data_IF_292831831212
#
_entry.id   IF_292831831212
#
_cell.length_a   1.000
_cell.length_b   1.000
_cell.length_c   1.000
_cell.angle_alpha   90.00
_cell.angle_beta   90.00
_cell.angle_gamma   90.00
#
_symmetry.space_group_name_H-M   'P 1'
#
loop_
_entity.id
_entity.type
_entity.pdbx_description
1 polymer ?
#
# COMPACT_ATOMS: atom_id res chain seq x y z
N UNK A 1 22.01 12.89 -13.92
CA UNK A 1 22.04 12.50 -12.45
C UNK A 1 22.48 10.80 -12.95
N UNK A 2 23.34 10.35 -12.18
CA UNK A 2 23.34 9.10 -12.08
C UNK A 2 22.36 8.76 -11.01
N UNK A 3 21.15 8.40 -11.20
CA UNK A 3 20.67 7.19 -10.37
C UNK A 3 21.04 6.31 -9.77
N UNK A 4 21.50 6.21 -8.57
CA UNK A 4 22.48 4.92 -8.11
C UNK A 4 21.07 3.88 -7.82
N UNK A 5 21.30 2.51 -7.89
CA UNK A 5 20.93 1.62 -8.58
C UNK A 5 19.55 1.17 -7.24
N UNK A 6 18.50 0.83 -7.54
CA UNK A 6 17.85 0.37 -5.77
C UNK A 6 18.32 -0.95 -5.19
N UNK A 7 18.95 -0.91 -4.10
CA UNK A 7 19.30 -2.38 -3.91
C UNK A 7 19.00 -3.15 -2.55
N UNK A 8 18.32 -4.07 -3.78
CA UNK A 8 17.38 -5.02 -2.95
C UNK A 8 17.91 -6.46 -2.44
N UNK A 9 16.86 -6.77 -1.22
CA UNK A 9 17.59 -8.15 -0.50
C UNK A 9 16.20 -9.00 -1.36
N UNK A 10 16.75 -10.35 -1.79
CA UNK A 10 15.95 -11.02 -2.41
C UNK A 10 16.19 -12.53 -1.53
N UNK A 11 15.01 -12.83 -1.01
CA UNK A 11 14.24 -13.71 0.08
C UNK A 11 13.22 -15.01 -0.84
N UNK A 12 14.33 -15.71 -1.21
CA UNK A 12 13.84 -17.63 -1.55
C UNK A 12 14.32 -18.52 -1.40
N UNK A 13 13.64 -19.45 -0.52
CA UNK A 13 14.36 -20.47 -0.01
C UNK A 13 14.19 -21.64 -1.66
N UNK A 14 13.19 -21.43 -2.56
CA UNK A 14 13.48 -22.28 -3.75
C UNK A 14 14.89 -22.18 -4.81
N UNK A 15 16.01 -22.68 -4.40
CA UNK A 15 17.21 -22.47 -5.79
C UNK A 15 16.69 -21.70 -7.10
N UNK A 16 16.04 -23.03 -7.46
CA UNK A 16 15.59 -21.97 -9.14
C UNK A 16 15.19 -21.21 -9.04
N UNK A 17 13.91 -20.96 -8.22
CA UNK A 17 13.33 -19.30 -8.29
C UNK A 17 13.81 -18.51 -7.83
N UNK A 18 14.53 -18.38 -6.79
CA UNK A 18 15.65 -17.24 -6.48
C UNK A 18 16.66 -17.12 -7.80
N UNK A 19 17.02 -18.06 -8.82
CA UNK A 19 18.27 -17.39 -9.46
C UNK A 19 16.68 -17.13 -11.15
N UNK A 20 15.91 -17.37 -11.09
CA UNK A 20 15.17 -16.62 -12.02
C UNK A 20 15.10 -15.53 -11.70
N UNK A 21 14.00 -15.37 -10.41
CA UNK A 21 14.14 -13.74 -10.10
C UNK A 21 15.44 -12.48 -10.10
N UNK A 22 16.50 -13.50 -9.69
CA UNK A 22 17.69 -12.97 -9.60
C UNK A 22 17.97 -12.38 -11.43
N UNK A 23 18.05 -12.92 -12.33
CA UNK A 23 18.00 -13.16 -13.70
C UNK A 23 17.13 -11.83 -14.29
N UNK A 24 16.15 -11.87 -13.63
CA UNK A 24 14.80 -10.80 -14.13
C UNK A 24 15.94 -9.24 -13.99
N UNK A 25 16.38 -9.05 -13.17
CA UNK A 25 17.23 -7.86 -12.50
C UNK A 25 18.72 -7.50 -12.88
N UNK A 26 19.78 -8.70 -13.74
CA UNK A 26 20.78 -8.51 -14.17
C UNK A 26 20.75 -7.70 -15.10
N UNK A 27 20.31 -7.03 -15.97
CA UNK A 27 20.39 -6.37 -17.37
C UNK A 27 20.12 -5.03 -17.20
N UNK A 28 19.89 -4.36 -15.64
CA UNK A 28 18.45 -3.42 -15.11
C UNK A 28 19.91 -2.72 -14.95
N UNK A 29 20.50 -1.50 -15.13
CA UNK A 29 20.57 -0.43 -14.20
C UNK A 29 20.25 0.10 -12.70
N UNK A 30 19.02 -0.16 -13.00
CA UNK A 30 17.98 0.74 -11.98
C UNK A 30 17.60 0.10 -10.94
N UNK A 31 17.90 -1.34 -10.60
CA UNK A 31 17.47 -2.52 -9.41
C UNK A 31 18.76 -3.13 -9.29
N UNK A 32 19.18 -3.06 -8.46
CA UNK A 32 20.66 -4.54 -7.98
C UNK A 32 19.82 -5.27 -7.14
N UNK A 33 20.34 -6.82 -7.15
CA UNK A 33 19.92 -7.67 -6.11
C UNK A 33 21.43 -7.97 -5.25
N UNK A 34 21.41 -6.78 -4.34
CA UNK A 34 22.63 -6.77 -3.04
C UNK A 34 23.39 -8.20 -2.67
N UNK A 35 22.05 -8.74 -2.12
CA UNK A 35 22.25 -9.80 -1.25
C UNK A 35 20.93 -10.44 -1.59
N UNK A 36 21.34 -12.07 -1.58
CA UNK A 36 20.44 -13.30 -1.63
C UNK A 36 20.13 -13.93 0.25
N UNK A 37 19.01 -14.10 0.42
CA UNK A 37 18.62 -15.21 1.24
C UNK A 37 17.66 -16.25 1.44
N UNK A 38 18.21 -17.44 1.90
CA UNK A 38 17.59 -18.58 1.69
C UNK A 38 16.45 -18.95 3.32
N UNK A 39 16.32 -17.72 3.82
CA UNK A 39 15.65 -18.73 5.11
C UNK A 39 15.23 -16.90 5.71
N UNK A 40 13.89 -17.22 6.46
CA UNK A 40 13.81 -15.67 7.19
C UNK A 40 15.11 -15.02 8.09
N UNK A 41 15.47 -16.09 9.24
CA UNK A 41 16.62 -15.70 9.81
C UNK A 41 17.73 -14.74 9.18
N UNK A 42 18.42 -15.61 7.81
CA UNK A 42 19.43 -15.29 7.39
C UNK A 42 18.68 -13.42 6.53
N UNK A 43 17.45 -13.66 5.87
CA UNK A 43 17.30 -12.43 5.79
C UNK A 43 17.61 -11.62 6.40
N UNK A 44 17.04 -11.82 7.85
CA UNK A 44 17.10 -10.93 9.03
C UNK A 44 18.70 -10.07 9.37
N UNK A 45 19.43 -10.81 8.87
CA UNK A 45 21.16 -10.82 9.36
C UNK A 45 21.45 -10.18 8.30
N UNK A 46 20.97 -10.75 6.97
CA UNK A 46 21.55 -9.66 5.80
C UNK A 46 20.88 -8.24 5.78
N UNK A 47 19.75 -8.13 5.95
CA UNK A 47 18.70 -6.79 6.14
C UNK A 47 20.06 -5.82 6.88
N UNK A 48 20.67 -6.58 8.27
CA UNK A 48 21.28 -5.57 9.07
C UNK A 48 22.70 -5.47 8.42
N UNK A 49 23.03 -5.97 7.64
CA UNK A 49 24.24 -6.33 7.07
C UNK A 49 24.72 -5.23 6.13
N UNK A 50 23.55 -5.40 4.93
CA UNK A 50 23.56 -4.72 3.45
C UNK A 50 22.64 -3.60 3.60
N UNK A 51 22.02 -3.31 4.70
CA UNK A 51 20.80 -2.37 4.72
C UNK A 51 20.15 -2.16 2.90
N UNK A 52 19.35 -2.94 2.62
CA UNK A 52 18.76 -3.05 1.19
C UNK A 52 17.66 -1.83 1.31
N UNK A 53 17.46 -1.14 0.32
CA UNK A 53 16.38 -0.14 0.11
C UNK A 53 15.21 -0.90 -0.25
N UNK A 54 14.77 -2.28 -0.83
CA UNK A 54 14.01 -2.78 -0.59
C UNK A 54 14.11 -4.03 -0.69
N UNK A 55 13.28 -4.53 0.42
CA UNK A 55 13.45 -6.76 0.86
C UNK A 55 12.20 -7.20 -0.37
N UNK A 56 12.61 -8.48 -0.81
CA UNK A 56 11.65 -9.14 -1.90
C UNK A 56 11.52 -10.33 -0.80
N UNK A 57 10.44 -10.78 -0.40
CA UNK A 57 10.26 -11.40 0.65
C UNK A 57 9.02 -12.30 0.02
N UNK A 58 9.51 -13.82 0.02
CA UNK A 58 8.89 -14.93 0.34
C UNK A 58 8.33 -15.40 1.62
N UNK A 59 7.24 -15.77 1.37
CA UNK A 59 6.09 -16.09 2.88
C UNK A 59 6.79 -16.94 3.02
N UNK A 60 6.96 -18.36 2.20
CA UNK A 60 7.06 -19.99 2.57
C UNK A 60 8.79 -20.21 2.93
N UNK A 61 9.14 -20.14 3.93
CA UNK A 61 10.52 -20.17 4.35
C UNK A 61 10.48 -20.98 5.22
N UNK A 62 12.07 -22.10 5.77
CA UNK A 62 11.96 -22.66 5.92
C UNK A 62 12.24 -22.91 7.40
N UNK A 63 12.48 -21.59 8.54
CA UNK A 63 12.39 -21.74 9.53
C UNK A 63 11.69 -20.61 10.03
N UNK A 64 11.85 -19.70 10.09
CA UNK A 64 10.57 -18.66 10.48
C UNK A 64 10.25 -18.09 9.00
N UNK A 65 8.48 -17.47 9.29
CA UNK A 65 7.86 -16.96 7.42
C UNK A 65 7.88 -16.38 7.40
N UNK A 66 8.42 -15.43 5.90
CA UNK A 66 8.57 -14.44 5.36
C UNK A 66 8.06 -13.36 6.46
N UNK A 67 6.41 -13.36 6.88
CA UNK A 67 5.81 -12.28 7.02
C UNK A 67 6.67 -12.42 8.72
N UNK A 68 7.10 -13.51 9.63
CA UNK A 68 7.72 -13.20 11.18
C UNK A 68 9.15 -12.40 11.01
N UNK A 69 9.90 -12.67 9.53
CA UNK A 69 11.25 -12.03 9.14
C UNK A 69 11.04 -10.51 8.65
N UNK A 70 9.48 -9.89 7.95
CA UNK A 70 9.21 -8.42 8.09
C UNK A 70 8.94 -7.98 9.15
N UNK A 71 8.32 -8.87 9.99
CA UNK A 71 8.23 -8.03 11.63
C UNK A 71 9.34 -7.35 12.27
N UNK A 72 10.36 -8.73 11.98
CA UNK A 72 11.70 -8.16 12.54
C UNK A 72 12.27 -7.28 11.93
N UNK A 73 12.41 -7.31 10.69
CA UNK A 73 13.28 -6.35 9.95
C UNK A 73 12.56 -5.02 10.35
N UNK A 74 11.39 -5.20 10.32
CA UNK A 74 10.97 -3.36 10.90
C UNK A 74 11.05 -2.94 12.57
N UNK A 75 11.03 -4.38 12.52
CA UNK A 75 11.51 -3.67 14.37
C UNK A 75 13.10 -2.93 14.38
N UNK A 76 13.67 -3.37 13.18
CA UNK A 76 15.10 -2.81 13.20
C UNK A 76 15.04 -1.64 12.69
N UNK A 77 14.51 -1.76 11.81
CA UNK A 77 14.14 0.02 11.12
C UNK A 77 12.93 -0.23 10.38
N UNK A 78 11.71 0.69 11.39
CA UNK A 78 10.47 0.76 10.76
C UNK A 78 10.55 1.70 9.48
N UNK A 79 11.00 1.70 8.70
CA UNK A 79 11.13 2.40 7.62
C UNK A 79 11.13 1.74 6.37
N UNK A 80 11.46 0.49 6.69
CA UNK A 80 12.45 -0.76 5.63
C UNK A 80 11.17 -0.85 4.78
N UNK A 81 11.24 -1.24 3.27
CA UNK A 81 10.28 -1.40 2.59
C UNK A 81 10.27 -2.89 1.76
N UNK A 82 9.23 -3.85 2.74
CA UNK A 82 9.33 -4.84 2.44
C UNK A 82 7.69 -4.79 1.28
N UNK A 83 7.98 -5.94 0.42
CA UNK A 83 7.34 -6.61 -0.81
C UNK A 83 7.55 -7.97 -0.20
N UNK A 84 6.09 -8.66 0.05
CA UNK A 84 5.83 -10.07 -0.01
C UNK A 84 5.40 -10.40 -1.29
N UNK A 85 6.17 -11.66 -1.49
CA UNK A 85 5.85 -12.52 -2.85
C UNK A 85 5.71 -13.69 -2.55
N UNK A 86 4.77 -14.27 -2.75
CA UNK A 86 4.31 -15.44 -2.78
C UNK A 86 3.21 -15.87 -3.73
N UNK A 87 2.82 -17.68 -3.65
CA UNK A 87 2.46 -18.41 -4.81
C UNK A 87 0.75 -18.56 -4.34
N UNK A 88 0.71 -18.03 -3.14
CA UNK A 88 -0.20 -17.96 -2.01
C UNK A 88 -1.48 -17.01 -1.57
N UNK A 89 -2.95 -17.56 -2.18
CA UNK A 89 -4.05 -16.34 -1.88
C UNK A 89 -4.34 -16.85 -0.44
N UNK A 90 -3.72 -17.01 0.72
CA UNK A 90 -4.45 -16.95 2.05
C UNK A 90 -4.89 -16.17 2.58
N UNK A 91 -6.04 -15.78 2.50
CA UNK A 91 -6.53 -14.33 3.14
C UNK A 91 -6.35 -13.90 5.26
N UNK A 92 -5.64 -15.20 5.89
CA UNK A 92 -4.77 -14.82 6.98
C UNK A 92 -3.79 -14.21 6.76
N UNK A 93 -2.94 -15.20 5.74
CA UNK A 93 -1.40 -14.31 5.77
C UNK A 93 -1.13 -13.00 4.45
N UNK A 94 -2.61 -12.65 3.86
CA UNK A 94 -2.58 -11.54 3.51
C UNK A 94 -2.46 -10.70 4.67
N UNK A 95 -3.54 -10.45 5.97
CA UNK A 95 -4.10 -9.71 6.54
C UNK A 95 -2.12 -10.00 7.62
N UNK A 96 -2.01 -10.83 7.86
CA UNK A 96 -0.73 -11.01 8.94
C UNK A 96 0.36 -10.31 8.04
N UNK A 97 0.64 -10.08 7.00
CA UNK A 97 1.58 -9.63 6.20
C UNK A 97 1.49 -8.10 6.55
N UNK A 98 0.20 -7.85 5.98
CA UNK A 98 -0.37 -6.15 6.39
C UNK A 98 0.02 -5.73 7.43
N UNK A 99 -0.15 -6.53 8.86
CA UNK A 99 -0.34 -5.95 10.12
C UNK A 99 1.17 -6.24 10.43
N UNK A 100 2.00 -7.28 9.97
CA UNK A 100 3.58 -7.28 10.11
C UNK A 100 3.93 -5.68 9.16
N UNK A 101 3.27 -4.81 8.54
CA UNK A 101 3.90 -3.97 8.18
C UNK A 101 4.34 -4.14 6.14
N UNK A 102 4.13 -5.04 6.04
CA UNK A 102 4.39 -5.05 4.23
C UNK A 102 3.88 -3.89 3.72
N UNK A 103 4.70 -3.43 2.80
CA UNK A 103 4.19 -1.79 1.80
C UNK A 103 3.38 -2.57 0.38
N UNK A 104 3.75 -4.03 0.70
CA UNK A 104 3.03 -4.67 -0.96
C UNK A 104 2.90 -6.90 -1.00
N UNK A 105 1.63 -7.11 -1.27
CA UNK A 105 1.50 -7.83 -1.41
C UNK A 105 1.28 -8.58 -2.95
N UNK A 106 2.07 -8.92 -3.46
CA UNK A 106 2.62 -9.62 -4.97
C UNK A 106 2.48 -11.05 -5.16
N UNK A 107 1.47 -11.73 -6.23
CA UNK A 107 1.46 -13.04 -6.99
C UNK A 107 2.40 -13.45 -7.19
N UNK A 108 3.25 -14.45 -7.14
CA UNK A 108 4.93 -15.03 -8.05
C UNK A 108 4.33 -15.50 -9.55
N UNK A 109 3.03 -14.71 -10.20
CA UNK A 109 2.66 -15.18 -10.95
C UNK A 109 2.62 -13.60 -11.70
N UNK A 110 2.85 -12.33 -11.04
CA UNK A 110 3.20 -10.52 -11.87
C UNK A 110 4.17 -11.20 -13.22
N UNK A 111 3.27 -10.08 -13.94
CA UNK A 111 4.27 -9.74 -14.99
C UNK A 111 5.59 -9.07 -14.61
N UNK A 112 6.64 -9.74 -14.98
CA UNK A 112 7.85 -8.66 -14.73
C UNK A 112 8.08 -7.00 -14.84
N UNK A 113 7.69 -6.68 -15.43
CA UNK A 113 7.52 -5.30 -15.76
C UNK A 113 7.00 -4.78 -14.51
N UNK A 114 5.85 -5.38 -14.32
CA UNK A 114 4.87 -4.74 -13.03
C UNK A 114 5.80 -4.93 -12.05
N UNK A 115 6.47 -6.17 -11.64
CA UNK A 115 7.16 -6.02 -10.34
C UNK A 115 8.30 -5.10 -10.13
N UNK A 116 8.93 -4.14 -11.59
CA UNK A 116 9.73 -3.70 -11.63
C UNK A 116 9.35 -2.46 -11.56
N UNK A 117 8.08 -1.88 -11.52
CA UNK A 117 7.35 -0.79 -11.49
C UNK A 117 6.87 -0.71 -9.84
N UNK A 118 6.28 -1.91 -9.49
CA UNK A 118 6.28 -2.06 -7.70
C UNK A 118 7.41 -1.86 -6.92
N UNK A 119 8.62 -2.30 -7.09
CA UNK A 119 9.98 -1.83 -6.65
C UNK A 119 10.01 -0.75 -6.22
N UNK A 120 9.96 -0.21 -7.73
CA UNK A 120 10.28 1.65 -7.76
C UNK A 120 9.49 2.38 -7.22
N UNK A 121 8.08 2.14 -7.01
CA UNK A 121 7.54 2.76 -6.35
C UNK A 121 7.16 2.74 -4.93
N UNK A 122 7.47 1.51 -4.83
CA UNK A 122 7.51 1.44 -2.96
C UNK A 122 9.31 1.88 -2.77
N UNK A 123 10.18 1.86 -3.07
CA UNK A 123 11.27 2.83 -2.56
C UNK A 123 10.65 4.46 -2.47
N UNK A 124 9.82 4.88 -3.42
CA UNK A 124 9.01 6.02 -2.93
C UNK A 124 8.47 6.42 -1.97
N UNK A 125 8.05 5.24 -1.55
CA UNK A 125 6.75 4.83 -0.38
C UNK A 125 4.84 4.95 -0.63
N UNK A 126 5.11 4.35 -2.19
CA UNK A 126 3.66 3.97 -2.34
C UNK A 126 3.60 2.68 -1.32
N UNK A 127 2.29 2.29 -1.26
CA UNK A 127 1.89 0.74 -1.10
C UNK A 127 1.12 0.21 -2.45
N UNK A 128 1.55 -1.27 -2.82
CA UNK A 128 0.55 -1.92 -3.64
C UNK A 128 -0.12 -2.82 -2.81
N UNK A 129 -1.10 -3.53 -4.13
CA UNK A 129 -1.76 -4.72 -3.57
C UNK A 129 -2.54 -5.09 -4.88
N UNK A 130 -2.29 -6.81 -4.86
CA UNK A 130 -2.81 -7.36 -5.76
C UNK A 130 -3.85 -7.25 -6.44
N UNK A 131 -4.34 -7.14 -7.39
CA UNK A 131 -5.73 -7.12 -7.46
C UNK A 131 -6.74 -8.17 -6.52
N UNK A 132 -5.94 -9.48 -6.86
CA UNK A 132 -6.62 -10.41 -6.16
C UNK A 132 -7.26 -10.07 -4.68
N UNK A 133 -5.97 -9.58 -4.26
CA UNK A 133 -6.00 -9.17 -2.39
C UNK A 133 -7.28 -8.23 -1.81
N UNK A 134 -7.81 -7.13 -3.03
CA UNK A 134 -8.37 -6.30 -2.88
C UNK A 134 -9.58 -6.61 -2.15
N UNK A 135 -10.63 -7.75 -2.73
CA UNK A 135 -11.46 -8.18 -2.99
C UNK A 135 -12.07 -8.72 -1.24
N UNK A 136 -10.79 -9.42 -0.77
CA UNK A 136 -10.31 -10.20 0.47
C UNK A 136 -10.52 -8.99 1.64
N UNK A 137 -9.89 -8.14 1.44
CA UNK A 137 -9.79 -6.76 2.62
C UNK A 137 -11.20 -6.12 2.57
N UNK A 138 -12.22 -6.19 1.78
CA UNK A 138 -13.39 -5.33 1.69
C UNK A 138 -14.38 -6.01 2.21
N UNK A 139 -14.05 -7.78 2.12
CA UNK A 139 -15.55 -8.61 2.73
C UNK A 139 -15.60 -8.37 4.50
N UNK A 140 -14.17 -8.48 4.75
CA UNK A 140 -13.51 -7.89 6.25
C UNK A 140 -14.27 -7.13 7.13
N UNK A 141 -14.55 -5.51 6.39
CA UNK A 141 -14.25 -4.40 7.01
C UNK A 141 -13.09 -4.37 7.32
N UNK A 142 -12.12 -4.60 7.21
CA UNK A 142 -11.09 -4.14 7.21
C UNK A 142 -10.82 -3.07 6.84
N UNK A 143 -10.89 -2.09 7.89
CA UNK A 143 -11.17 -0.38 7.49
C UNK A 143 -9.92 -0.23 7.50
N UNK A 144 -9.70 0.40 6.33
CA UNK A 144 -8.72 0.07 5.83
C UNK A 144 -7.36 0.19 6.37
N UNK A 145 -6.10 -0.92 5.98
CA UNK A 145 -5.26 -1.06 6.40
C UNK A 145 -4.43 0.60 6.74
N UNK A 146 -4.11 0.00 8.61
CA UNK A 146 -4.21 1.08 9.21
C UNK A 146 -2.87 1.87 8.96
N UNK A 147 -2.77 3.12 8.27
CA UNK A 147 -1.18 3.95 7.91
C UNK A 147 -0.25 3.55 8.79
N UNK A 148 0.72 3.39 8.55
CA UNK A 148 1.50 3.11 9.43
C UNK A 148 1.87 4.34 10.57
N UNK A 149 1.30 4.08 11.69
CA UNK A 149 0.75 5.15 11.96
C UNK A 149 1.82 6.51 11.92
N UNK A 150 1.02 7.12 10.75
CA UNK A 150 1.03 8.41 10.61
C UNK A 150 0.94 9.57 12.15
N UNK A 151 1.66 9.87 12.31
CA UNK A 151 1.68 10.37 13.57
C UNK A 151 0.37 11.92 13.55
N UNK A 152 -0.52 11.96 14.94
CA UNK A 152 -1.48 12.70 14.63
C UNK A 152 -1.89 13.82 14.16
N UNK A 153 -0.21 14.84 13.75
CA UNK A 153 -0.58 15.50 13.26
C UNK A 153 -0.83 15.57 11.69
N UNK A 154 -0.16 14.62 11.14
CA UNK A 154 -0.36 14.28 9.45
C UNK A 154 -1.91 14.04 8.93
N UNK A 155 -2.64 12.94 10.12
CA UNK A 155 -4.38 12.69 9.88
C UNK A 155 -4.87 13.97 10.37
N UNK A 156 -4.36 15.31 10.88
CA UNK A 156 -5.13 16.64 10.82
C UNK A 156 -4.75 17.26 9.68
N UNK A 157 -3.75 17.23 8.91
CA UNK A 157 -3.55 17.69 7.65
C UNK A 157 -4.03 17.19 6.09
N UNK A 158 -4.63 15.68 6.21
CA UNK A 158 -5.33 15.34 5.49
C UNK A 158 -6.48 15.45 5.63
N UNK A 159 -7.40 15.80 6.59
CA UNK A 159 -8.88 16.55 6.73
C UNK A 159 -8.22 17.83 6.32
N UNK A 160 -7.69 18.93 6.08
CA UNK A 160 -7.25 20.14 5.78
C UNK A 160 -7.58 19.82 3.96
N UNK A 161 -7.63 18.77 3.34
CA UNK A 161 -6.93 18.83 1.58
C UNK A 161 -8.62 18.70 1.70
N UNK A 162 -9.51 19.01 1.44
CA UNK A 162 -10.71 19.18 0.54
C UNK A 162 -10.52 20.11 -0.58
N UNK A 163 -10.52 20.39 -1.73
CA UNK A 163 -10.97 21.32 -3.15
C UNK A 163 -11.93 22.74 -2.19
N UNK A 164 -11.35 24.10 -2.49
CA UNK A 164 -12.88 24.51 -2.14
C UNK A 164 -13.54 23.79 -3.07
N UNK A 165 -14.00 23.41 -3.83
CA UNK A 165 -15.23 23.01 -4.88
C UNK A 165 -16.03 21.47 -3.92
N UNK A 166 -14.68 20.94 -3.64
CA UNK A 166 -14.99 19.39 -2.73
C UNK A 166 -16.06 19.73 -1.49
N UNK A 167 -15.53 20.88 -0.88
CA UNK A 167 -15.61 21.76 0.46
C UNK A 167 -17.26 22.30 0.19
N UNK A 168 -17.58 22.89 -0.85
CA UNK A 168 -18.87 23.23 -0.89
C UNK A 168 -19.65 21.98 -1.22
N UNK A 169 -19.41 21.24 -2.35
CA UNK A 169 -20.20 20.05 -2.08
C UNK A 169 -20.24 19.35 -1.14
N UNK A 170 -19.37 19.38 0.06
CA UNK A 170 -19.70 18.79 1.34
C UNK A 170 -20.85 19.07 2.36
N UNK A 171 -20.81 20.51 1.89
CA UNK A 171 -22.07 21.67 2.58
C UNK A 171 -23.34 20.97 2.03
N UNK A 172 -23.59 21.17 0.97
CA UNK A 172 -24.63 20.95 -0.06
C UNK A 172 -24.93 18.77 0.24
N UNK A 173 -23.79 17.94 0.59
CA UNK A 173 -24.26 16.69 0.94
C UNK A 173 -24.99 16.47 2.22
N UNK A 174 -24.11 17.73 3.39
CA UNK A 174 -24.80 18.14 4.74
C UNK A 174 -26.14 18.34 5.10
N UNK A 175 -26.38 19.30 4.01
CA UNK A 175 -28.04 19.68 3.87
C UNK A 175 -28.91 18.42 2.94
N UNK A 176 -28.21 17.98 2.85
CA UNK A 176 -29.12 16.46 2.67
C UNK A 176 -29.18 16.54 1.10
N UNK A 177 -28.61 17.50 0.00
CA UNK A 177 -29.10 17.59 -1.53
C UNK A 177 -28.66 16.10 -2.40
N UNK A 178 -29.61 15.88 -2.83
CA UNK A 178 -28.86 14.83 -3.85
C UNK A 178 -28.18 15.38 -5.54
N UNK A 179 -27.39 14.54 -5.77
CA UNK A 179 -26.26 15.24 -6.73
C UNK A 179 -26.66 15.58 -8.54
N UNK A 180 -28.67 15.44 -8.44
CA UNK A 180 -29.08 16.38 -9.18
C UNK A 180 -29.14 17.81 -8.98
N UNK A 181 -29.63 18.12 -7.98
CA UNK A 181 -29.49 19.63 -7.03
C UNK A 181 -28.41 20.04 -6.79
N UNK A 182 -27.47 19.36 -6.06
CA UNK A 182 -26.14 19.66 -6.29
C UNK A 182 -25.44 20.46 -7.54
N UNK A 183 -25.82 19.73 -8.24
CA UNK A 183 -25.39 20.33 -10.02
C UNK A 183 -25.84 20.98 -10.55
N UNK A 184 -27.40 21.33 -10.36
CA UNK A 184 -27.94 22.68 -10.44
C UNK A 184 -27.30 23.96 -9.28
N UNK A 185 -27.33 23.72 -8.39
CA UNK A 185 -26.93 24.88 -7.22
C UNK A 185 -25.55 24.94 -7.63
N UNK A 186 -24.81 24.05 -8.06
CA UNK A 186 -23.20 24.84 -8.35
C UNK A 186 -23.16 24.75 -10.30
N UNK A 187 -24.11 24.73 -10.90
CA UNK A 187 -24.04 25.17 -12.04
C UNK A 187 -22.72 24.02 -13.13
N UNK A 188 -22.82 22.54 -12.52
CA UNK A 188 -22.09 21.81 -12.72
C UNK A 188 -23.00 20.29 -13.93
N UNK A 189 -22.71 19.28 -14.33
CA UNK A 189 -23.01 18.24 -14.68
C UNK A 189 -23.30 17.60 -13.37
N UNK A 190 -24.35 16.83 -13.06
CA UNK A 190 -24.34 15.40 -12.79
C UNK A 190 -24.01 14.84 -12.27
N UNK A 191 -22.77 14.11 -13.49
CA UNK A 191 -21.54 13.60 -13.41
C UNK A 191 -20.48 13.94 -12.57
N UNK A 192 -20.40 15.24 -12.91
CA UNK A 192 -19.53 16.02 -12.20
C UNK A 192 -19.37 16.23 -10.78
N UNK A 193 -20.94 16.24 -10.44
CA UNK A 193 -21.47 16.55 -9.10
C UNK A 193 -21.00 15.44 -8.12
N UNK A 194 -21.66 14.36 -8.89
CA UNK A 194 -21.16 12.37 -8.29
C UNK A 194 -19.97 12.28 -8.20
N UNK A 195 -18.85 12.83 -9.10
CA UNK A 195 -17.63 12.62 -9.16
C UNK A 195 -17.11 13.13 -7.95
N UNK A 196 -17.50 14.15 -7.74
CA UNK A 196 -16.51 14.85 -6.42
C UNK A 196 -17.81 14.15 -4.66
N UNK A 197 -18.41 14.03 -4.69
CA UNK A 197 -19.17 13.37 -4.37
C UNK A 197 -18.36 12.06 -3.61
N UNK A 198 -17.93 11.17 -4.81
CA UNK A 198 -17.02 9.74 -4.53
C UNK A 198 -15.70 10.43 -3.97
N UNK A 199 -15.00 11.40 -5.00
CA UNK A 199 -14.05 11.58 -4.24
C UNK A 199 -14.05 12.72 -2.17
N UNK A 200 -14.75 13.10 -2.42
CA UNK A 200 -15.28 13.15 -0.54
C UNK A 200 -15.15 12.33 -0.14
N UNK A 201 -16.07 11.08 -0.22
CA UNK A 201 -16.08 9.99 0.31
C UNK A 201 -14.48 9.53 0.85
N UNK A 202 -13.79 9.25 -0.29
CA UNK A 202 -12.42 8.63 -0.32
C UNK A 202 -12.14 9.38 0.57
N UNK A 203 -11.22 10.94 0.31
CA UNK A 203 -11.11 11.45 0.85
C UNK A 203 -11.27 11.79 2.41
N UNK A 204 -12.51 11.58 2.87
CA UNK A 204 -12.99 11.08 4.30
C UNK A 204 -12.84 10.11 4.64
N UNK A 205 -12.37 8.92 4.48
CA UNK A 205 -12.59 7.86 4.34
C UNK A 205 -13.97 7.34 5.19
N UNK A 206 -14.65 6.95 4.34
CA UNK A 206 -16.17 6.70 4.50
C UNK A 206 -16.75 5.92 3.39
N UNK A 207 -17.62 4.83 4.28
CA UNK A 207 -17.94 4.12 2.82
C UNK A 207 -19.40 4.68 2.20
N UNK A 208 -20.14 5.67 2.62
CA UNK A 208 -21.28 5.95 1.70
C UNK A 208 -21.44 7.34 2.22
N UNK A 209 -22.10 8.35 1.38
CA UNK A 209 -22.35 9.72 2.00
C UNK A 209 -23.14 10.18 2.94
N UNK A 210 -24.05 9.23 3.53
CA UNK A 210 -24.74 9.80 5.05
C UNK A 210 -23.05 9.95 6.27
N UNK A 211 -22.12 8.91 6.04
CA UNK A 211 -21.21 9.02 6.69
C UNK A 211 -20.34 9.63 6.65
N UNK A 212 -20.28 10.01 5.08
CA UNK A 212 -19.76 11.48 4.96
C UNK A 212 -20.17 13.10 5.62
N UNK A 213 -21.49 13.19 5.42
CA UNK A 213 -22.26 14.04 6.35
C UNK A 213 -22.24 13.94 7.56
N UNK A 214 -22.36 12.56 8.19
CA UNK A 214 -21.84 12.58 9.83
C UNK A 214 -20.72 12.82 9.81
N UNK A 215 -19.54 12.37 9.84
CA UNK A 215 -18.33 12.73 10.05
C UNK A 215 -18.16 14.25 9.69
N UNK A 216 -18.63 14.91 8.76
CA UNK A 216 -18.41 16.66 8.50
C UNK A 216 -18.90 17.18 9.39
N UNK A 217 -19.97 16.77 10.04
CA UNK A 217 -20.63 17.37 11.23
C UNK A 217 -20.20 17.14 12.65
N UNK A 218 -19.86 15.89 12.74
CA UNK A 218 -18.69 15.51 13.96
C UNK A 218 -17.75 15.90 14.12
N UNK A 219 -16.59 16.32 13.32
CA UNK A 219 -15.58 17.10 12.98
C UNK A 219 -15.64 18.37 12.85
N UNK A 220 -16.79 18.91 12.84
CA UNK A 220 -17.34 20.63 12.85
C UNK A 220 -16.26 20.72 11.23
N UNK A 221 -16.31 20.42 10.03
CA UNK A 221 -15.88 20.26 9.08
C UNK A 221 -16.74 21.31 8.13
N UNK A 222 -17.61 22.02 8.48
CA UNK A 222 -18.97 22.62 7.75
C UNK A 222 -19.79 22.89 8.75
#
# INVERSE_FOLDING_TARGET
MTDTPIKMLLVEDQKLMRVGLKSLFEDQNEIEVASEAQSGKEAVEKFRQYHPDVVLMDIGLPDISGIEATKRILEINDKAKVIILTSHLSEKEILDALHAGACAYVMKDINTEILKMIIKTIKEGAMWLDPQVVPILREKNCGVIPPRQMSRTMFKEQHANLTQREYEVLKLVVDGMSNNEIAEKLTISEHTAKAHVCNIIQKLVVDDRTQAAVKALKEGLV
#
